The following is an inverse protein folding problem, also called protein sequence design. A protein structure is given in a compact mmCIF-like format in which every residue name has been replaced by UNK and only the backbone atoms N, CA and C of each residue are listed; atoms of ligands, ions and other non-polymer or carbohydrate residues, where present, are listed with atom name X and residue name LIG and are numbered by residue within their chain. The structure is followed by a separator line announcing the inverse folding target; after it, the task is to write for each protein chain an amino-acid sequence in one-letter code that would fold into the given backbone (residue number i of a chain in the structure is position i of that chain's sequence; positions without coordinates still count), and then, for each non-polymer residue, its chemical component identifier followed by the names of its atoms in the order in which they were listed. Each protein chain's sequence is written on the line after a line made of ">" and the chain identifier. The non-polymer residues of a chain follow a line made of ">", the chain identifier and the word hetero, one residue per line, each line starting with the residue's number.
data_IF_714894431958
#
_entry.id   IF_714894431958
#
_cell.length_a   1.000
_cell.length_b   1.000
_cell.length_c   1.000
_cell.angle_alpha   90.00
_cell.angle_beta   90.00
_cell.angle_gamma   90.00
#
_symmetry.space_group_name_H-M   'P 1'
#
loop_
_entity.id
_entity.type
_entity.pdbx_description
1 polymer ?
#
# COMPACT_ATOMS: atom_id res chain seq x y z
N UNK A 1 -7.10 4.70 4.27
CA UNK A 1 -6.35 3.82 3.26
C UNK A 1 -6.97 5.04 1.87
N UNK A 2 -5.35 6.05 1.60
CA UNK A 2 -6.63 6.93 0.44
C UNK A 2 -5.37 6.49 -0.80
N UNK A 3 -4.71 5.80 -1.05
CA UNK A 3 -4.30 5.11 -2.00
C UNK A 3 -4.30 3.77 -2.18
N UNK A 4 -4.59 2.71 -3.27
CA UNK A 4 -4.56 1.24 -2.99
C UNK A 4 -3.42 0.28 -2.80
N UNK A 5 -3.15 -0.15 -1.65
CA UNK A 5 -2.27 -1.33 -1.64
C UNK A 5 -1.06 -1.88 -2.91
N UNK A 6 -1.67 -2.06 -3.59
CA UNK A 6 -1.14 -2.50 -4.60
C UNK A 6 -0.55 -1.44 -5.61
N UNK A 7 -0.78 -0.34 -5.57
CA UNK A 7 -0.35 0.49 -6.14
C UNK A 7 1.49 0.84 -6.37
N UNK A 8 2.27 1.38 -7.45
CA UNK A 8 3.13 1.40 -7.45
C UNK A 8 4.06 2.05 -6.67
N UNK A 9 3.54 3.47 -6.01
CA UNK A 9 3.68 3.93 -5.08
C UNK A 9 4.12 3.40 -3.71
N UNK A 10 3.39 2.13 -3.23
CA UNK A 10 3.82 1.35 -1.93
C UNK A 10 4.83 -0.09 -2.82
N UNK A 11 4.24 -0.49 -4.25
CA UNK A 11 5.32 -1.74 -4.20
C UNK A 11 6.39 -1.23 -4.52
N UNK A 12 6.70 0.01 -4.83
CA UNK A 12 8.32 0.20 -4.85
C UNK A 12 9.62 -0.15 -3.42
N UNK A 13 8.38 0.12 -2.39
CA UNK A 13 8.94 -0.73 -0.63
C UNK A 13 9.82 -1.26 -0.64
N UNK A 14 9.18 -2.79 -1.76
CA UNK A 14 9.76 -3.95 -1.50
C UNK A 14 10.41 -4.41 -2.65
N UNK A 15 10.80 -3.23 -3.16
CA UNK A 15 12.35 -3.89 -4.17
C UNK A 15 13.96 -3.43 -3.33
N UNK A 16 14.26 -4.55 -3.39
CA UNK A 16 15.53 -4.18 -2.66
C UNK A 16 16.68 -3.54 -3.24
N UNK A 17 16.46 -3.57 -4.70
CA UNK A 17 17.61 -2.46 -5.64
C UNK A 17 16.98 -1.35 -5.45
N UNK A 18 17.64 -0.25 -5.29
CA UNK A 18 16.84 1.31 -4.94
C UNK A 18 17.62 2.18 -6.30
N UNK A 19 18.74 1.50 -6.66
CA UNK A 19 19.26 2.43 -7.65
C UNK A 19 18.61 2.75 -9.24
N UNK A 20 17.63 2.25 -9.41
CA UNK A 20 16.49 2.09 -10.68
C UNK A 20 15.31 2.64 -10.17
N UNK A 21 14.42 3.16 -10.76
CA UNK A 21 13.30 3.68 -10.62
C UNK A 21 12.13 2.04 -11.10
N UNK A 22 10.92 2.05 -10.27
CA UNK A 22 10.12 1.51 -10.14
C UNK A 22 9.01 1.53 -11.01
N UNK A 23 8.59 0.90 -12.39
CA UNK A 23 7.93 0.90 -13.63
C UNK A 23 6.70 -0.27 -13.35
N UNK A 24 5.56 0.11 -12.96
CA UNK A 24 4.54 -0.62 -12.88
C UNK A 24 3.80 -0.13 -13.40
N UNK A 25 2.57 -1.22 -14.29
CA UNK A 25 1.16 -0.45 -14.80
C UNK A 25 0.49 -1.40 -13.96
N UNK A 26 -0.49 -0.81 -13.52
CA UNK A 26 -1.69 -0.90 -12.71
C UNK A 26 -3.08 -0.90 -13.43
N UNK A 27 -3.65 -2.25 -13.08
CA UNK A 27 -5.06 -2.18 -13.86
C UNK A 27 -6.52 -2.09 -12.75
N UNK A 28 -7.15 -1.08 -13.33
CA UNK A 28 -8.11 -0.54 -11.99
C UNK A 28 -9.55 -0.29 -13.40
N UNK A 29 -10.42 -0.51 -12.31
CA UNK A 29 -12.03 -0.44 -13.06
C UNK A 29 -12.33 0.78 -13.69
N UNK A 30 -11.04 2.30 -13.26
CA UNK A 30 -11.11 3.28 -14.32
C UNK A 30 -10.13 3.27 -15.44
N UNK A 31 -9.32 2.34 -15.12
CA UNK A 31 -8.69 2.03 -17.09
C UNK A 31 -6.84 1.54 -16.13
N UNK A 32 -6.06 1.30 -17.07
CA UNK A 32 -4.51 1.03 -16.82
C UNK A 32 -3.82 2.09 -16.69
N UNK A 33 -3.53 2.10 -16.01
CA UNK A 33 -2.08 3.25 -15.77
C UNK A 33 -0.55 2.46 -15.49
N UNK A 34 0.27 3.59 -16.10
CA UNK A 34 1.80 3.11 -15.76
C UNK A 34 2.59 4.19 -15.00
N UNK A 35 2.79 3.72 -14.03
CA UNK A 35 3.97 5.11 -12.94
C UNK A 35 5.13 4.50 -12.70
N UNK A 36 5.91 5.71 -12.92
CA UNK A 36 7.27 5.42 -12.43
C UNK A 36 7.36 6.02 -10.71
N UNK A 37 8.59 5.07 -9.96
CA UNK A 37 8.06 5.58 -8.81
C UNK A 37 9.91 5.34 -8.23
N UNK A 38 10.35 6.30 -7.85
CA UNK A 38 11.47 6.56 -6.73
C UNK A 38 11.35 6.56 -5.01
N UNK A 39 11.65 5.62 -4.19
CA UNK A 39 11.88 5.89 -2.89
C UNK A 39 13.13 6.60 -2.47
N UNK A 40 12.71 7.43 -1.77
CA UNK A 40 13.65 8.45 -0.81
C UNK A 40 14.21 7.94 0.47
N UNK A 41 14.87 8.62 1.43
CA UNK A 41 14.95 8.55 2.84
C UNK A 41 15.24 9.71 3.32
N UNK A 42 14.82 10.72 4.23
CA UNK A 42 14.87 11.61 5.42
C UNK A 42 15.16 11.34 6.85
N UNK A 43 15.44 12.28 7.16
CA UNK A 43 15.99 11.84 8.66
C UNK A 43 14.57 11.13 9.82
N UNK A 44 12.98 11.62 9.04
CA UNK A 44 11.59 11.02 9.55
C UNK A 44 11.08 10.30 9.29
N UNK A 45 12.31 9.55 8.17
CA UNK A 45 11.35 8.43 7.34
C UNK A 45 11.71 8.40 5.97
N UNK A 46 11.08 6.85 5.45
CA UNK A 46 11.29 7.20 4.17
C UNK A 46 9.75 7.20 3.41
N UNK A 47 10.00 7.68 2.15
CA UNK A 47 9.08 7.82 1.28
C UNK A 47 9.17 7.43 0.13
N UNK A 48 8.36 7.59 -0.80
CA UNK A 48 7.97 7.16 -2.03
C UNK A 48 7.42 8.39 -2.98
N UNK A 49 7.87 9.15 -4.28
CA UNK A 49 7.39 9.40 -5.14
C UNK A 49 7.23 8.98 -6.63
N UNK A 50 5.89 9.29 -6.42
CA UNK A 50 5.41 8.53 -8.36
C UNK A 50 4.75 9.60 -8.87
N UNK A 51 4.87 9.10 -10.31
CA UNK A 51 3.88 9.74 -11.40
C UNK A 51 3.68 8.89 -12.38
N UNK A 52 2.66 8.84 -12.23
CA UNK A 52 1.61 8.21 -13.80
C UNK A 52 0.96 8.90 -14.80
N UNK A 53 1.04 8.03 -15.44
CA UNK A 53 0.06 8.37 -16.79
C UNK A 53 -0.76 6.88 -17.75
N UNK A 54 -1.66 7.75 -18.04
CA UNK A 54 -2.72 6.24 -18.93
C UNK A 54 -1.76 5.87 -19.88
N UNK A 55 -2.26 4.42 -19.84
CA UNK A 55 -1.61 3.19 -20.24
C UNK A 55 -1.40 3.55 -22.03
N UNK A 56 -2.33 4.39 -22.62
CA UNK A 56 -1.62 4.60 -24.19
C UNK A 56 -0.62 6.04 -23.78
N UNK A 57 -0.45 6.96 -22.93
CA UNK A 57 0.64 7.90 -22.90
C UNK A 57 1.97 7.53 -22.47
N UNK A 58 1.72 5.94 -21.74
CA UNK A 58 3.24 5.48 -21.52
C UNK A 58 4.36 5.29 -22.67
N UNK A 59 3.68 5.11 -23.96
CA UNK A 59 4.97 5.31 -25.21
C UNK A 59 5.71 5.70 -25.01
N UNK A 60 5.63 7.41 -24.04
CA UNK A 60 6.70 8.35 -24.33
C UNK A 60 7.61 8.28 -23.26
N UNK A 61 7.34 7.30 -22.46
CA UNK A 61 7.96 7.54 -21.37
C UNK A 61 8.87 6.27 -20.78
N UNK A 62 10.15 6.49 -20.40
CA UNK A 62 11.28 5.45 -20.10
C UNK A 62 10.68 4.35 -19.02
N UNK A 63 11.02 2.53 -19.21
CA UNK A 63 10.29 1.97 -18.39
C UNK A 63 9.18 1.44 -18.70
N UNK A 64 8.72 1.57 -19.77
CA UNK A 64 7.03 1.23 -20.15
C UNK A 64 6.94 -0.25 -20.93
N UNK A 65 8.40 -0.67 -21.09
CA UNK A 65 8.64 -2.40 -21.77
C UNK A 65 9.03 -3.04 -20.06
N UNK A 66 8.11 -2.89 -18.91
CA UNK A 66 8.42 -3.51 -17.75
C UNK A 66 7.23 -4.06 -17.74
N UNK A 67 7.30 -5.52 -17.30
CA UNK A 67 6.32 -6.31 -17.46
C UNK A 67 5.72 -6.11 -15.86
N UNK A 68 6.18 -5.52 -14.86
CA UNK A 68 5.48 -5.52 -13.91
C UNK A 68 4.32 -5.13 -13.82
N UNK A 69 2.96 -6.12 -13.66
CA UNK A 69 1.78 -5.03 -13.54
C UNK A 69 0.81 -6.44 -12.40
N UNK A 70 0.01 -4.99 -11.82
CA UNK A 70 -0.86 -5.08 -10.33
C UNK A 70 -2.21 -5.09 -11.21
N UNK A 71 -3.45 -5.66 -10.26
CA UNK A 71 -4.55 -5.01 -10.59
C UNK A 71 -5.34 -5.08 -9.35
N UNK A 72 -5.75 -3.93 -9.24
CA UNK A 72 -6.28 -2.68 -8.27
C UNK A 72 -8.18 -3.24 -8.53
N UNK A 73 -8.91 -3.40 -7.42
CA UNK A 73 -10.22 -3.47 -8.04
C UNK A 73 -11.31 -2.61 -6.86
N UNK A 74 -9.78 -1.82 -6.33
CA UNK A 74 -10.16 -0.12 -5.32
C UNK A 74 -11.24 0.41 -6.24
N UNK A 75 -12.19 1.06 -5.78
CA UNK A 75 -12.72 1.72 -4.42
C UNK A 75 -13.43 0.17 -3.60
N UNK A 76 -13.40 -1.15 -4.32
CA UNK A 76 -14.07 -2.61 -3.23
C UNK A 76 -13.24 -2.63 -2.28
N UNK A 77 -14.06 -2.42 -0.79
CA UNK A 77 -13.49 -2.93 0.33
C UNK A 77 -12.19 -4.17 0.48
N UNK A 78 -12.71 -4.77 -0.14
CA UNK A 78 -12.06 -6.39 -0.31
C UNK A 78 -10.72 -6.28 -0.75
N UNK A 79 -10.68 -5.02 -1.43
CA UNK A 79 -9.07 -5.21 -1.89
C UNK A 79 -8.33 -4.41 -1.21
N UNK A 80 -8.24 -3.94 -0.32
CA UNK A 80 -7.68 -3.09 0.66
C UNK A 80 -8.16 -2.74 2.10
N UNK A 81 -9.25 -2.46 2.64
CA UNK A 81 -9.65 -2.17 3.71
C UNK A 81 -10.20 -3.15 4.08
N UNK A 82 -10.77 -4.30 3.74
CA UNK A 82 -11.23 -5.61 4.67
C UNK A 82 -10.16 -6.55 4.53
N UNK A 83 -9.68 -7.28 5.78
CA UNK A 83 -9.33 -8.39 5.63
C UNK A 83 -9.88 -9.49 5.27
N UNK A 84 -8.97 -10.22 4.50
CA UNK A 84 -9.79 -11.67 4.39
C UNK A 84 -10.04 -12.32 5.51
N UNK A 85 -11.50 -12.94 5.09
CA UNK A 85 -12.29 -13.66 5.84
C UNK A 85 -12.03 -14.75 6.97
N UNK A 86 -10.90 -15.26 6.39
CA UNK A 86 -10.29 -16.28 7.08
C UNK A 86 -9.24 -15.72 8.24
N UNK A 87 -8.71 -14.29 7.89
CA UNK A 87 -7.80 -13.77 8.44
C UNK A 87 -8.53 -13.27 10.04
N UNK A 88 -9.43 -12.43 9.49
CA UNK A 88 -10.19 -12.00 10.28
C UNK A 88 -11.03 -12.75 11.70
N UNK A 89 -11.35 -14.35 11.07
CA UNK A 89 -12.30 -14.87 12.16
C UNK A 89 -10.94 -15.48 13.09
N UNK A 90 -9.90 -15.55 12.29
CA UNK A 90 -8.41 -16.16 12.95
C UNK A 90 -8.11 -15.21 14.07
N UNK A 91 -8.36 -14.10 14.19
CA UNK A 91 -7.36 -13.03 14.92
C UNK A 91 -8.04 -11.81 15.33
N UNK A 92 -9.32 -11.75 14.63
CA UNK A 92 -9.84 -11.13 15.50
C UNK A 92 -10.37 -11.26 16.65
N UNK A 93 -10.07 -10.38 17.75
CA UNK A 93 -10.29 -10.01 18.71
C UNK A 93 -8.71 -10.84 19.76
N UNK A 94 -7.98 -11.27 19.18
CA UNK A 94 -6.95 -11.55 19.51
C UNK A 94 -5.32 -11.00 19.15
N UNK A 95 -5.47 -10.14 18.33
CA UNK A 95 -4.54 -9.12 18.04
C UNK A 95 -4.83 -7.56 18.52
N UNK A 96 -3.86 -7.16 19.64
CA UNK A 96 -4.11 -5.98 19.87
C UNK A 96 -3.12 -4.77 19.66
N UNK A 97 -2.85 -3.92 18.36
CA UNK A 97 -1.70 -3.05 17.40
C UNK A 97 -1.70 -2.02 19.18
N UNK A 98 -0.05 -1.63 19.29
CA UNK A 98 -0.03 -1.07 19.72
C UNK A 98 1.42 -0.12 19.25
N UNK A 99 1.16 0.93 18.54
CA UNK A 99 1.44 1.88 17.96
C UNK A 99 1.97 3.11 18.86
N UNK A 100 3.44 3.59 18.73
CA UNK A 100 3.69 4.41 19.12
C UNK A 100 2.91 5.79 19.00
N UNK A 101 2.30 6.52 19.62
CA UNK A 101 1.54 7.67 18.83
C UNK A 101 2.46 8.92 19.69
N UNK A 102 2.66 9.93 18.96
CA UNK A 102 3.07 11.44 19.14
C UNK A 102 2.13 12.61 19.97
N UNK A 103 2.56 12.79 21.37
CA UNK A 103 1.39 12.81 21.77
C UNK A 103 0.31 14.55 22.26
N UNK A 104 0.36 14.69 20.64
CA UNK A 104 -0.46 15.24 20.26
C UNK A 104 -1.68 15.68 19.71
N UNK A 105 -2.23 14.04 19.51
CA UNK A 105 -3.27 13.54 18.30
C UNK A 105 -4.46 12.71 19.70
N UNK A 106 -4.57 13.03 20.75
CA UNK A 106 -5.80 12.66 21.54
C UNK A 106 -6.92 13.42 21.88
N UNK A 107 -8.03 13.59 21.42
CA UNK A 107 -9.73 13.93 22.41
C UNK A 107 -10.67 13.50 21.70
N UNK A 108 -10.55 12.72 20.30
CA UNK A 108 -11.91 11.73 19.95
C UNK A 108 -11.57 10.71 19.46
N UNK A 109 -10.94 10.20 19.81
CA UNK A 109 -10.83 8.37 19.17
C UNK A 109 -11.51 7.12 20.03
N UNK A 110 -11.94 6.73 18.89
CA UNK A 110 -13.06 5.60 19.97
C UNK A 110 -12.13 4.62 20.74
N UNK A 111 -12.21 3.64 21.69
CA UNK A 111 -11.29 2.48 22.23
C UNK A 111 -11.60 1.71 21.25
N UNK A 112 -11.07 0.75 20.16
CA UNK A 112 -11.09 -0.36 19.70
C UNK A 112 -10.06 -0.57 18.70
N UNK A 113 -9.80 1.18 17.30
CA UNK A 113 -8.99 0.85 16.58
C UNK A 113 -8.30 2.51 16.65
N UNK A 114 -6.65 1.59 16.41
CA UNK A 114 -5.57 2.63 16.69
C UNK A 114 -5.98 3.12 14.70
N UNK A 115 -5.50 4.70 15.21
CA UNK A 115 -6.01 5.16 13.48
C UNK A 115 -4.65 5.09 13.24
N UNK A 116 -4.62 4.71 11.94
CA UNK A 116 -2.99 4.67 11.10
C UNK A 116 -2.89 2.92 11.30
N UNK A 117 -3.54 2.13 12.04
CA UNK A 117 -2.93 0.80 11.68
C UNK A 117 -3.80 0.31 11.03
N UNK A 118 -3.64 -0.92 9.87
CA UNK A 118 -4.34 -1.87 8.92
C UNK A 118 -4.49 -2.62 9.15
N UNK A 119 -5.27 -3.46 9.85
CA UNK A 119 -5.73 -4.46 10.12
C UNK A 119 -5.42 -5.79 9.59
N UNK A 120 -5.69 -5.65 8.39
CA UNK A 120 -5.46 -6.99 7.10
C UNK A 120 -3.51 -6.88 7.31
N UNK A 121 -3.48 -6.18 7.48
CA UNK A 121 -1.95 -6.08 7.63
C UNK A 121 -1.15 -6.83 8.75
N UNK A 122 -1.43 -6.47 10.38
CA UNK A 122 -1.90 -6.96 11.44
C UNK A 122 -2.15 -8.03 11.42
N UNK A 123 -2.91 -8.73 10.91
CA UNK A 123 -3.55 -10.19 10.79
C UNK A 123 -2.58 -10.96 9.60
N UNK A 124 -1.99 -10.36 8.66
CA UNK A 124 -1.26 -11.53 7.59
C UNK A 124 -0.08 -11.37 8.23
N UNK A 125 0.43 -10.04 8.84
CA UNK A 125 1.71 -10.49 9.64
C UNK A 125 2.00 -11.50 10.77
N UNK A 126 0.73 -11.45 11.68
CA UNK A 126 0.69 -12.23 12.56
C UNK A 126 0.29 -13.69 12.53
N UNK A 127 0.20 -14.32 11.17
CA UNK A 127 -0.41 -15.25 10.69
C UNK A 127 0.71 -16.17 9.90
N UNK A 128 1.67 -15.50 9.35
CA UNK A 128 2.79 -15.80 9.04
C UNK A 128 4.27 -16.03 10.03
N UNK A 129 3.40 -15.94 11.38
CA UNK A 129 4.72 -15.54 12.43
C UNK A 129 3.98 -16.27 13.62
N UNK A 130 2.88 -17.07 13.39
CA UNK A 130 2.36 -17.90 14.40
C UNK A 130 2.56 -19.34 14.62
#
# INVERSE_FOLDING_TARGET
>A
QIACRKWSARAAFSEQNRTTEHYQYTDTPAGTFWCATQTGTTADGEFSISVGVPFDDARWFRGRETTKRAVSTCPDEACCRRAPAELTSRWEGKAWPSARVHMQMFTPLPRGNFPGVDDSEVYAFLDRHA
#
